data_IF_991547130056
#
_entry.id   IF_991547130056
#
_cell.length_a   1.000
_cell.length_b   1.000
_cell.length_c   1.000
_cell.angle_alpha   90.00
_cell.angle_beta   90.00
_cell.angle_gamma   90.00
#
_symmetry.space_group_name_H-M   'P 1'
#
loop_
_entity.id
_entity.type
_entity.pdbx_description
1 polymer ?
#
# COMPACT_ATOMS: atom_id res chain seq x y z
N UNK A 1 -20.49 -54.55 -22.07
CA UNK A 1 -20.96 -53.08 -21.70
C UNK A 1 -21.63 -52.72 -20.15
N UNK A 2 -20.36 -52.30 -19.33
CA UNK A 2 -21.09 -51.92 -18.47
C UNK A 2 -19.76 -50.86 -17.59
N UNK A 3 -18.58 -51.29 -18.32
CA UNK A 3 -17.46 -50.74 -17.63
C UNK A 3 -17.36 -49.25 -18.61
N UNK A 4 -18.06 -49.03 -19.52
CA UNK A 4 -17.60 -47.59 -20.48
C UNK A 4 -18.44 -46.65 -19.68
N UNK A 5 -19.62 -46.65 -18.71
CA UNK A 5 -20.55 -45.39 -18.19
C UNK A 5 -19.20 -45.12 -17.02
N UNK A 6 -18.78 -46.01 -16.48
CA UNK A 6 -18.40 -45.05 -15.13
C UNK A 6 -16.59 -44.22 -15.64
N UNK A 7 -16.50 -44.49 -16.70
CA UNK A 7 -15.37 -43.72 -17.25
C UNK A 7 -15.75 -42.24 -17.48
N UNK A 8 -17.20 -41.25 -17.50
CA UNK A 8 -18.02 -40.97 -17.47
C UNK A 8 -18.40 -39.87 -16.61
N UNK A 9 -18.21 -40.46 -15.61
CA UNK A 9 -18.82 -39.80 -13.81
C UNK A 9 -17.42 -39.20 -13.25
N UNK A 10 -16.13 -39.50 -13.72
CA UNK A 10 -15.16 -38.99 -13.63
C UNK A 10 -14.75 -37.27 -13.74
N UNK A 11 -15.42 -37.24 -14.75
CA UNK A 11 -15.51 -35.60 -14.92
C UNK A 11 -16.04 -34.82 -14.73
N UNK A 12 -16.81 -34.81 -14.04
CA UNK A 12 -17.59 -34.20 -13.66
C UNK A 12 -17.37 -33.35 -11.97
N UNK A 13 -16.60 -34.08 -11.46
CA UNK A 13 -16.34 -33.02 -9.82
C UNK A 13 -14.67 -32.20 -10.08
N UNK A 14 -14.57 -31.75 -11.17
CA UNK A 14 -13.47 -30.69 -11.10
C UNK A 14 -14.14 -29.34 -11.44
N UNK A 15 -15.13 -29.18 -11.93
CA UNK A 15 -15.65 -27.89 -12.81
C UNK A 15 -16.26 -26.91 -11.16
N UNK A 16 -16.36 -27.66 -10.14
CA UNK A 16 -17.05 -26.83 -8.95
C UNK A 16 -15.95 -26.67 -8.10
N UNK A 17 -14.51 -26.54 -8.20
CA UNK A 17 -13.39 -26.17 -7.26
C UNK A 17 -13.38 -24.67 -7.55
N UNK A 18 -13.70 -23.86 -8.70
CA UNK A 18 -13.56 -22.70 -8.82
C UNK A 18 -15.06 -21.98 -8.36
N UNK A 19 -15.73 -22.20 -7.41
CA UNK A 19 -16.43 -21.21 -6.54
C UNK A 19 -15.62 -20.37 -6.03
N UNK A 20 -14.80 -19.12 -6.63
CA UNK A 20 -14.16 -18.20 -5.99
C UNK A 20 -15.31 -17.06 -5.65
N UNK A 21 -16.44 -16.99 -4.84
CA UNK A 21 -17.05 -15.84 -4.25
C UNK A 21 -15.79 -14.25 -3.78
N UNK A 22 -15.76 -14.40 -5.41
CA UNK A 22 -14.96 -13.02 -5.40
C UNK A 22 -15.66 -12.17 -4.79
N UNK A 23 -15.57 -11.89 -3.58
CA UNK A 23 -16.01 -10.53 -3.09
C UNK A 23 -14.99 -9.99 -3.74
N UNK A 24 -15.09 -9.15 -4.90
CA UNK A 24 -13.90 -7.70 -5.28
C UNK A 24 -14.25 -6.88 -3.95
N UNK A 25 -13.32 -6.80 -3.72
CA UNK A 25 -13.18 -5.86 -2.52
C UNK A 25 -12.97 -4.69 -3.31
N UNK A 26 -13.28 -3.89 -3.05
CA UNK A 26 -13.58 -2.28 -3.82
C UNK A 26 -11.91 -2.00 -3.46
N UNK A 27 -11.39 -1.66 -4.42
CA UNK A 27 -9.88 -0.80 -4.09
C UNK A 27 -10.45 0.07 -2.81
N UNK A 28 -9.16 -0.31 -1.55
CA UNK A 28 -9.81 0.18 -0.73
C UNK A 28 -8.54 2.04 -0.78
N UNK A 29 -9.74 2.79 -0.84
CA UNK A 29 -9.02 4.22 -2.08
C UNK A 29 -8.56 4.96 -0.74
N UNK A 30 -7.51 4.67 0.06
CA UNK A 30 -6.74 5.27 1.06
C UNK A 30 -5.66 5.95 0.25
N UNK A 31 -5.71 7.50 0.59
CA UNK A 31 -4.98 8.27 -0.16
C UNK A 31 -3.54 8.45 0.94
N UNK A 32 -2.58 8.15 0.62
CA UNK A 32 -1.11 8.50 1.02
C UNK A 32 -1.32 10.26 2.05
N UNK A 33 -0.62 10.70 2.88
CA UNK A 33 -0.23 11.58 3.46
C UNK A 33 0.62 12.13 2.51
N UNK A 34 0.97 13.49 2.63
CA UNK A 34 1.71 14.65 2.02
C UNK A 34 2.56 15.17 2.99
N UNK A 35 4.10 15.28 2.95
CA UNK A 35 4.42 16.22 3.35
C UNK A 35 4.86 17.50 2.60
N UNK A 36 4.32 18.63 3.33
CA UNK A 36 4.25 20.13 3.16
C UNK A 36 5.88 20.48 2.39
N UNK A 37 5.98 21.35 1.55
CA UNK A 37 7.69 21.85 1.03
C UNK A 37 7.69 23.08 1.82
N UNK A 38 8.62 22.96 2.49
CA UNK A 38 9.01 24.52 3.31
C UNK A 38 10.53 24.62 2.41
N UNK A 39 10.88 25.21 1.81
CA UNK A 39 12.21 25.87 1.39
C UNK A 39 12.88 26.11 2.21
N UNK A 40 14.00 25.17 2.51
CA UNK A 40 15.36 25.43 3.11
C UNK A 40 16.76 25.81 2.56
N UNK A 41 17.32 26.56 2.54
CA UNK A 41 18.93 26.64 1.74
C UNK A 41 19.93 26.43 3.18
N UNK A 42 20.79 24.96 2.34
CA UNK A 42 21.46 24.56 2.51
C UNK A 42 23.01 25.09 1.96
N UNK A 43 23.55 25.60 2.73
CA UNK A 43 24.84 26.15 1.99
C UNK A 43 26.40 25.62 2.69
N UNK A 44 27.11 24.60 1.53
CA UNK A 44 28.19 24.08 2.15
C UNK A 44 29.30 24.11 1.11
N UNK A 45 30.14 24.50 1.27
CA UNK A 45 32.04 24.59 0.46
C UNK A 45 31.49 25.74 -0.88
N UNK A 46 30.78 27.05 -0.61
CA UNK A 46 30.06 27.48 -1.80
C UNK A 46 29.15 27.03 -2.40
N UNK A 47 28.63 25.53 -2.50
CA UNK A 47 27.17 25.23 -3.01
C UNK A 47 26.11 25.69 -2.24
N UNK A 48 25.03 25.90 -3.34
CA UNK A 48 23.98 26.33 -2.26
C UNK A 48 22.97 24.94 -3.00
N UNK A 49 22.61 24.52 -2.27
CA UNK A 49 21.04 23.46 -2.05
C UNK A 49 19.47 23.97 -1.31
N UNK A 50 19.07 23.83 -2.49
CA UNK A 50 17.03 24.06 -1.42
C UNK A 50 16.61 22.58 -0.90
N UNK A 51 16.37 22.14 0.12
CA UNK A 51 16.08 21.05 0.39
C UNK A 51 14.23 21.68 0.88
N UNK A 52 13.25 21.53 0.57
CA UNK A 52 11.92 21.54 0.81
C UNK A 52 11.55 21.17 1.74
N UNK A 53 12.19 19.44 2.26
CA UNK A 53 12.16 18.86 3.37
C UNK A 53 12.65 18.75 5.05
N UNK A 54 13.59 19.67 4.60
CA UNK A 54 14.44 19.51 5.78
C UNK A 54 13.91 19.70 7.60
N UNK A 55 12.76 20.00 7.22
CA UNK A 55 11.92 20.56 8.26
C UNK A 55 11.89 19.12 9.34
N UNK A 56 11.63 17.90 8.62
CA UNK A 56 11.26 16.14 8.90
C UNK A 56 12.85 16.21 9.72
N UNK A 57 14.05 16.81 9.76
CA UNK A 57 15.03 16.81 10.40
C UNK A 57 14.59 16.82 11.85
N UNK A 58 14.01 17.47 12.74
CA UNK A 58 13.53 18.26 13.78
C UNK A 58 12.51 17.15 14.45
N UNK A 59 13.46 16.17 15.10
CA UNK A 59 12.70 15.03 15.58
C UNK A 59 11.49 15.13 16.73
N UNK A 60 12.00 16.22 17.29
CA UNK A 60 10.86 16.49 18.75
C UNK A 60 9.94 17.89 18.49
N UNK A 61 9.72 18.50 16.82
CA UNK A 61 8.94 18.89 16.23
C UNK A 61 7.38 18.42 16.48
N UNK A 62 6.52 19.20 16.72
CA UNK A 62 5.19 18.50 16.58
C UNK A 62 4.43 17.95 15.22
N UNK A 63 4.75 19.03 14.34
CA UNK A 63 4.34 18.86 13.03
C UNK A 63 5.39 17.46 12.10
N UNK A 64 6.42 17.45 12.71
CA UNK A 64 7.18 15.92 12.37
C UNK A 64 6.58 14.87 12.81
N UNK A 65 6.12 14.86 14.34
CA UNK A 65 5.44 13.76 14.59
C UNK A 65 4.15 13.82 14.20
N UNK A 66 3.22 14.21 13.89
CA UNK A 66 2.15 14.53 13.39
C UNK A 66 2.00 13.59 12.11
N UNK A 67 2.97 14.15 11.08
CA UNK A 67 3.29 13.95 9.91
C UNK A 67 3.59 12.17 9.36
N UNK A 68 4.39 11.90 11.02
CA UNK A 68 4.81 10.71 11.25
C UNK A 68 3.77 9.58 11.01
N UNK A 69 2.82 10.28 12.04
CA UNK A 69 1.47 9.31 12.90
C UNK A 69 0.83 8.93 11.47
N UNK A 70 0.51 9.99 10.41
CA UNK A 70 -0.42 10.29 9.55
C UNK A 70 0.33 9.08 8.43
N UNK A 71 2.00 8.71 8.68
CA UNK A 71 2.37 7.60 7.77
C UNK A 71 2.13 6.54 8.30
N UNK A 72 2.41 6.46 9.33
CA UNK A 72 1.95 5.20 10.51
C UNK A 72 0.52 4.89 10.31
N UNK A 73 -0.35 5.38 10.28
CA UNK A 73 -1.88 5.48 10.48
C UNK A 73 -2.27 4.84 9.07
N UNK A 74 -1.63 5.83 7.70
CA UNK A 74 -1.95 4.93 6.19
C UNK A 74 -1.19 3.21 6.20
N UNK A 75 0.38 3.14 6.67
CA UNK A 75 0.66 2.09 6.68
C UNK A 75 0.30 0.50 7.31
N UNK A 76 -0.62 0.64 8.39
CA UNK A 76 -1.86 0.36 9.34
C UNK A 76 -2.82 -0.04 8.28
N UNK A 77 -3.32 0.95 7.47
CA UNK A 77 -4.29 0.67 6.84
C UNK A 77 -4.16 0.21 5.17
N UNK A 78 -2.97 -0.09 5.05
CA UNK A 78 -2.51 -0.57 4.02
C UNK A 78 -2.00 -2.01 3.86
N UNK A 79 -1.78 -2.72 5.28
CA UNK A 79 -1.06 -3.99 5.30
C UNK A 79 -1.86 -4.84 5.69
#
# INVERSE_FOLDING_TARGET
MKNLVIISCASLIFATACNQNTTEKEPMKITPPKADRIAKNLEIHGDVRSDDYYWLNDRENEEVIDYLERENDYYDKMT
#
